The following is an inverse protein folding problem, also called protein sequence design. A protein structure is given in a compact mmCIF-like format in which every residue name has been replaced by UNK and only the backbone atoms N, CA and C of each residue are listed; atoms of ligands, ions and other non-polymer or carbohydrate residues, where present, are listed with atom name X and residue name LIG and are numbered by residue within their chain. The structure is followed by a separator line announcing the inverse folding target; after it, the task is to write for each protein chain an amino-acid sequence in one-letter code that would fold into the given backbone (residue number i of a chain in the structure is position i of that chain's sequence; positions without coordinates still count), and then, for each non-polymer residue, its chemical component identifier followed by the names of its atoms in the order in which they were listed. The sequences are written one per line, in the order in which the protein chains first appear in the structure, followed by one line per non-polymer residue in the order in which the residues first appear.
data_IF_475475712284
#
_entry.id   IF_475475712284
#
_cell.length_a   1.000
_cell.length_b   1.000
_cell.length_c   1.000
_cell.angle_alpha   90.00
_cell.angle_beta   90.00
_cell.angle_gamma   90.00
#
_symmetry.space_group_name_H-M   'P 1'
#
loop_
_entity.id
_entity.type
_entity.pdbx_description
1 polymer ?
#
# COMPACT_ATOMS: atom_id res chain seq x y z
N UNK A 1 3.49 -8.37 -17.18
CA UNK A 1 2.09 -7.70 -16.37
C UNK A 1 2.53 -6.21 -15.52
N UNK A 2 1.86 -5.31 -15.85
CA UNK A 2 1.89 -4.04 -15.42
C UNK A 2 1.39 -3.99 -14.15
N UNK A 3 1.78 -3.23 -13.32
CA UNK A 3 0.76 -2.98 -11.76
C UNK A 3 -1.17 -2.95 -11.76
N UNK A 4 -1.28 -1.95 -12.83
CA UNK A 4 -2.67 -1.84 -13.07
C UNK A 4 -3.33 -3.11 -13.44
N UNK A 5 -2.66 -3.72 -14.56
CA UNK A 5 -3.37 -4.99 -15.15
C UNK A 5 -3.31 -6.08 -13.62
N UNK A 6 -2.35 -6.05 -13.28
CA UNK A 6 -2.39 -7.13 -11.85
C UNK A 6 -3.49 -6.86 -10.67
N UNK A 7 -3.09 -5.31 -10.39
CA UNK A 7 -4.17 -4.90 -9.53
C UNK A 7 -5.56 -4.95 -9.53
N UNK A 8 -6.06 -4.88 -11.02
CA UNK A 8 -7.22 -5.73 -11.42
C UNK A 8 -7.10 -6.68 -11.40
N UNK A 9 -6.46 -8.07 -11.63
CA UNK A 9 -6.49 -9.44 -11.57
C UNK A 9 -6.87 -9.58 -9.48
N UNK A 10 -6.15 -8.91 -8.91
CA UNK A 10 -6.09 -8.56 -7.87
C UNK A 10 -7.66 -8.34 -7.25
N UNK A 11 -8.20 -7.25 -7.49
CA UNK A 11 -9.41 -6.91 -7.79
C UNK A 11 -10.82 -7.83 -8.06
N UNK A 12 -10.58 -8.62 -8.96
CA UNK A 12 -11.58 -10.42 -9.09
C UNK A 12 -11.47 -11.01 -8.24
N UNK A 13 -10.22 -10.99 -7.83
CA UNK A 13 -10.26 -12.58 -7.23
C UNK A 13 -10.61 -12.04 -5.99
N UNK A 14 -10.41 -10.88 -5.27
CA UNK A 14 -10.37 -10.33 -4.09
C UNK A 14 -12.28 -10.41 -3.61
N UNK A 15 -13.10 -10.14 -4.80
CA UNK A 15 -14.45 -10.46 -4.96
C UNK A 15 -15.11 -11.57 -5.37
N UNK A 16 -14.44 -12.18 -6.08
CA UNK A 16 -14.60 -14.03 -6.38
C UNK A 16 -14.83 -14.98 -4.93
N UNK A 17 -13.48 -14.53 -4.34
CA UNK A 17 -12.96 -15.86 -3.60
C UNK A 17 -13.05 -15.18 -2.53
N UNK A 18 -12.49 -13.59 -2.16
CA UNK A 18 -12.00 -12.79 -0.92
C UNK A 18 -12.82 -12.25 -0.26
N UNK A 19 -14.57 -12.54 -0.10
CA UNK A 19 -15.80 -12.41 0.51
C UNK A 19 -16.09 -11.15 0.80
N UNK A 20 -14.95 -10.26 0.32
CA UNK A 20 -15.08 -8.37 0.12
C UNK A 20 -16.46 -8.41 0.38
N UNK A 21 -17.17 -7.39 1.00
CA UNK A 21 -18.23 -6.62 0.80
C UNK A 21 -17.77 -5.70 -0.03
N UNK A 22 -18.83 -5.46 -1.51
CA UNK A 22 -18.66 -4.19 -2.68
C UNK A 22 -18.25 -2.86 -1.90
N UNK A 23 -18.81 -2.23 -1.05
CA UNK A 23 -18.02 -1.54 -0.39
C UNK A 23 -16.22 -1.67 -0.48
N UNK A 24 -16.05 -2.41 0.34
CA UNK A 24 -14.25 -2.72 0.38
C UNK A 24 -13.60 -2.60 -1.00
N UNK A 25 -14.21 -3.51 -2.04
CA UNK A 25 -13.95 -3.55 -3.46
C UNK A 25 -13.58 -2.10 -3.79
N UNK A 26 -14.86 -1.12 -3.79
CA UNK A 26 -14.88 0.40 -4.46
C UNK A 26 -13.53 1.14 -4.07
N UNK A 27 -13.55 0.95 -2.28
CA UNK A 27 -12.65 1.82 -1.18
C UNK A 27 -11.09 1.38 -1.93
N UNK A 28 -11.12 -0.03 -2.08
CA UNK A 28 -9.83 -0.41 -2.81
C UNK A 28 -9.16 0.62 -4.06
N UNK A 29 -10.28 0.23 -4.77
CA UNK A 29 -10.51 0.63 -6.15
C UNK A 29 -10.19 2.24 -6.33
N UNK A 30 -10.95 2.96 -5.57
CA UNK A 30 -10.60 4.67 -5.23
C UNK A 30 -9.03 4.54 -4.70
N UNK A 31 -8.64 3.71 -3.94
CA UNK A 31 -7.37 4.07 -3.45
C UNK A 31 -6.06 3.94 -3.97
N UNK A 32 -6.26 2.80 -4.95
CA UNK A 32 -5.27 2.68 -5.83
C UNK A 32 -5.33 4.09 -7.09
N UNK A 33 -6.65 4.01 -7.71
CA UNK A 33 -6.81 5.19 -8.88
C UNK A 33 -6.03 6.31 -8.21
N UNK A 34 -6.67 6.64 -6.90
CA UNK A 34 -6.20 8.29 -6.56
C UNK A 34 -4.49 8.16 -6.23
N UNK A 35 -4.25 7.00 -5.60
CA UNK A 35 -2.31 7.62 -4.50
C UNK A 35 -1.71 6.56 -5.76
N UNK A 36 -1.94 5.70 -6.36
CA UNK A 36 -0.98 4.48 -6.97
C UNK A 36 -0.73 4.44 -8.62
N UNK A 37 -1.68 4.77 -9.09
CA UNK A 37 -2.20 4.19 -10.77
C UNK A 37 -1.24 5.36 -11.15
N UNK A 38 -1.35 6.42 -11.06
CA UNK A 38 -1.07 7.60 -11.90
C UNK A 38 0.62 7.63 -11.72
N UNK A 39 1.26 6.58 -10.45
CA UNK A 39 2.94 6.73 -10.41
C UNK A 39 3.50 5.31 -10.60
N UNK A 40 2.95 3.93 -10.76
CA UNK A 40 3.05 2.82 -11.07
C UNK A 40 2.74 2.13 -11.46
N UNK A 41 1.58 2.65 -12.26
CA UNK A 41 0.30 1.68 -12.47
C UNK A 41 0.78 0.89 -14.20
N UNK A 42 1.91 1.81 -14.77
CA UNK A 42 2.45 1.14 -16.08
C UNK A 42 3.94 0.61 -15.71
N UNK A 43 4.07 0.61 -14.51
CA UNK A 43 5.57 -0.04 -14.11
C UNK A 43 5.20 -1.51 -13.92
N UNK A 44 5.66 -2.15 -14.57
CA UNK A 44 6.16 -3.49 -14.31
C UNK A 44 6.36 -3.93 -12.60
N UNK A 45 5.69 -5.11 -11.95
CA UNK A 45 5.24 -5.75 -10.94
C UNK A 45 6.53 -5.58 -10.29
N UNK A 46 7.78 -6.13 -10.59
CA UNK A 46 9.05 -6.78 -10.18
C UNK A 46 10.00 -5.21 -9.90
N UNK A 47 9.57 -4.39 -10.51
CA UNK A 47 10.34 -3.09 -10.25
C UNK A 47 9.80 -1.94 -9.42
N UNK A 48 8.79 -2.47 -8.88
CA UNK A 48 8.37 -1.33 -7.77
C UNK A 48 9.09 -1.89 -6.81
N UNK A 49 9.62 -0.82 -5.98
CA UNK A 49 10.12 -0.69 -4.55
C UNK A 49 9.47 -0.11 -3.45
N UNK A 50 9.73 -1.04 -2.35
CA UNK A 50 9.62 -0.36 -1.06
C UNK A 50 9.59 0.89 -0.74
N UNK A 51 10.38 1.65 -1.43
CA UNK A 51 10.53 3.29 -1.19
C UNK A 51 9.48 3.99 -1.70
N UNK A 52 9.50 3.72 -3.27
CA UNK A 52 8.28 4.12 -3.99
C UNK A 52 7.07 4.08 -3.40
N UNK A 53 6.58 2.60 -2.78
CA UNK A 53 5.18 2.29 -2.17
C UNK A 53 5.36 3.12 -0.88
N UNK A 54 6.52 3.50 -0.31
CA UNK A 54 6.14 4.81 0.90
C UNK A 54 6.45 6.33 0.73
N UNK A 55 7.09 6.47 -0.28
CA UNK A 55 6.42 7.94 -0.84
C UNK A 55 4.95 8.54 -1.31
N UNK A 56 4.79 7.53 -1.95
CA UNK A 56 3.31 7.32 -2.36
C UNK A 56 1.99 7.47 -0.91
N UNK A 57 2.20 7.15 -0.24
CA UNK A 57 1.65 6.85 0.89
C UNK A 57 2.05 8.03 2.35
N UNK A 58 2.94 8.21 2.78
CA UNK A 58 4.01 9.01 3.42
C UNK A 58 2.96 10.32 3.70
N UNK A 59 2.51 10.94 2.43
CA UNK A 59 1.72 12.53 2.27
C UNK A 59 0.53 11.87 3.43
N UNK A 60 0.27 11.19 3.34
CA UNK A 60 -1.40 10.97 4.02
C UNK A 60 -0.79 11.12 5.45
N UNK A 61 0.11 10.24 6.18
CA UNK A 61 0.68 10.28 7.15
C UNK A 61 1.16 11.59 7.44
N UNK A 62 1.80 12.41 7.44
CA UNK A 62 2.28 13.80 7.53
C UNK A 62 0.95 14.62 7.72
N UNK A 63 -0.07 14.53 6.57
CA UNK A 63 -1.42 15.39 6.58
C UNK A 63 -2.40 14.77 7.35
N UNK A 64 -1.68 14.08 8.55
CA UNK A 64 -2.93 13.44 10.12
C UNK A 64 -3.85 12.69 9.37
N UNK A 65 -3.88 12.42 8.02
CA UNK A 65 -5.08 11.26 7.40
C UNK A 65 -4.61 9.14 7.83
N UNK A 66 -4.49 9.60 8.94
CA UNK A 66 -4.43 8.04 9.75
C UNK A 66 -4.54 7.05 9.14
N UNK A 67 -6.35 7.13 9.08
CA UNK A 67 -7.22 5.89 8.67
C UNK A 67 -6.72 5.79 7.07
N UNK A 68 -6.48 6.39 6.25
CA UNK A 68 -6.04 6.92 5.07
C UNK A 68 -4.75 6.47 4.40
N UNK A 69 -3.92 6.20 5.58
CA UNK A 69 -2.65 5.95 5.57
C UNK A 69 -3.06 4.28 5.71
N UNK A 70 -3.80 3.90 6.93
CA UNK A 70 -3.45 2.44 7.43
C UNK A 70 -4.59 1.29 6.23
N UNK A 71 -5.38 2.44 5.43
CA UNK A 71 -6.10 1.96 4.70
C UNK A 71 -5.28 1.40 3.15
N UNK A 72 -4.34 2.44 2.66
CA UNK A 72 -3.97 2.13 1.65
C UNK A 72 -2.57 1.51 1.47
N UNK A 73 -1.89 1.11 2.81
CA UNK A 73 -0.77 0.58 3.29
C UNK A 73 -1.08 -0.88 3.44
N UNK A 74 -2.17 -1.20 4.19
CA UNK A 74 -3.31 -2.65 3.80
C UNK A 74 -3.63 -3.00 2.64
N UNK A 75 -3.87 -2.30 2.08
CA UNK A 75 -4.84 -3.05 0.88
C UNK A 75 -3.04 -2.93 -0.54
N UNK A 76 -2.52 -2.00 -0.43
CA UNK A 76 -1.02 -2.49 -1.29
C UNK A 76 -0.49 -3.68 -0.65
N UNK A 77 -0.06 -3.81 0.39
CA UNK A 77 1.14 -4.62 1.05
C UNK A 77 0.04 -6.06 0.78
N UNK A 78 -1.18 -6.33 0.89
CA UNK A 78 -1.97 -7.57 0.98
C UNK A 78 -2.00 -7.87 -0.73
N UNK A 79 -1.96 -6.89 -1.58
CA UNK A 79 -1.34 -7.00 -3.47
C UNK A 79 0.00 -7.38 -3.27
N UNK A 80 1.02 -7.06 -2.84
CA UNK A 80 2.58 -7.31 -3.21
C UNK A 80 2.61 -8.85 -2.19
N UNK A 81 2.16 -8.68 -1.44
CA UNK A 81 2.24 -9.94 -0.72
C UNK A 81 1.41 -11.05 -1.20
N UNK A 82 0.01 -11.45 -1.58
CA UNK A 82 -0.76 -12.05 -2.55
C UNK A 82 0.20 -12.57 -3.58
N UNK A 83 1.28 -11.73 -4.47
CA UNK A 83 1.59 -12.26 -5.60
C UNK A 83 3.39 -13.11 -5.32
N UNK A 84 3.56 -13.31 -4.61
CA UNK A 84 4.45 -14.05 -3.82
C UNK A 84 6.07 -13.18 -3.87
N UNK A 85 5.59 -11.61 -4.14
CA UNK A 85 7.09 -11.34 -4.74
C UNK A 85 8.35 -10.29 -3.73
N UNK A 86 7.02 -9.54 -2.77
CA UNK A 86 7.75 -8.58 -1.64
C UNK A 86 8.51 -9.65 -0.40
N UNK A 87 9.14 -10.26 0.14
CA UNK A 87 9.62 -10.88 1.18
C UNK A 87 8.51 -9.86 2.40
N UNK A 88 8.14 -10.92 3.42
CA UNK A 88 7.03 -9.58 4.49
C UNK A 88 8.25 -9.33 5.47
N UNK A 89 9.41 -9.49 5.79
CA UNK A 89 10.49 -8.95 6.25
C UNK A 89 10.47 -7.54 5.76
N UNK A 90 10.84 -6.97 4.32
CA UNK A 90 10.99 -5.42 4.08
C UNK A 90 10.02 -4.48 4.72
N UNK A 91 8.59 -5.02 4.42
CA UNK A 91 7.30 -4.57 4.82
C UNK A 91 7.02 -4.04 6.30
N UNK A 92 8.05 -5.09 6.98
CA UNK A 92 7.57 -4.96 8.31
C UNK A 92 8.80 -3.84 8.97
N UNK A 93 9.96 -3.63 8.60
CA UNK A 93 10.89 -2.55 9.02
C UNK A 93 10.45 -1.55 8.65
N UNK A 94 9.90 -1.00 7.43
CA UNK A 94 9.72 0.39 6.65
C UNK A 94 8.25 1.03 7.57
N UNK A 95 6.98 0.40 7.77
CA UNK A 95 5.95 1.06 8.43
C UNK A 95 5.97 0.62 9.68
N UNK A 96 6.49 0.09 10.38
CA UNK A 96 6.61 -0.40 11.99
C UNK A 96 7.58 0.97 12.88
N UNK A 97 8.98 1.11 12.12
CA UNK A 97 9.84 2.04 12.37
C UNK A 97 9.50 3.51 12.55
N UNK A 98 8.54 3.90 13.44
CA UNK A 98 8.41 5.06 14.76
C UNK A 98 7.86 4.42 15.47
N UNK A 99 8.46 3.15 16.38
CA UNK A 99 8.11 3.06 18.03
C UNK A 99 8.97 3.82 18.55
N UNK A 100 8.31 4.53 19.26
CA UNK A 100 7.97 5.50 20.93
C UNK A 100 9.43 6.12 21.47
N UNK A 101 10.97 6.17 20.57
CA UNK A 101 11.92 6.95 21.26
C UNK A 101 12.67 8.42 20.68
N UNK A 102 12.33 8.83 19.65
CA UNK A 102 12.73 9.66 18.74
C UNK A 102 12.25 11.07 18.99
N UNK A 103 11.74 11.35 20.52
CA UNK A 103 10.69 12.71 20.07
C UNK A 103 11.36 13.48 22.35
N UNK A 104 12.40 12.77 22.30
CA UNK A 104 12.98 13.02 23.63
C UNK A 104 14.31 13.86 23.87
N UNK A 105 15.23 13.65 22.43
CA UNK A 105 16.16 14.24 22.57
C UNK A 105 16.78 15.69 21.65
N UNK A 106 16.07 16.68 21.01
CA UNK A 106 16.36 17.55 20.80
C UNK A 106 16.00 18.86 21.07
N UNK A 107 15.04 19.17 22.11
CA UNK A 107 14.62 20.13 23.67
C UNK A 107 14.89 20.06 24.92
N UNK A 108 16.00 19.19 25.34
CA UNK A 108 16.73 19.42 26.53
C UNK A 108 18.18 19.89 26.78
#
# INVERSE_FOLDING_TARGET
MTCQEAWTAYLRESGEFGGNAEKTLIDKRQTWDRLFAHTIGESLLTDVTFLELADIVDPLKTKGRRTAFNNAVRYVKKFFHGGGRIGSSHWAVGFTGSTAQDRKAEHA
#
